data_IF_870186061189
#
_entry.id   IF_870186061189
#
_cell.length_a   1.000
_cell.length_b   1.000
_cell.length_c   1.000
_cell.angle_alpha   90.00
_cell.angle_beta   90.00
_cell.angle_gamma   90.00
#
_symmetry.space_group_name_H-M   'P 1'
#
loop_
_entity.id
_entity.type
_entity.pdbx_description
1 polymer ?
#
# COMPACT_ATOMS: atom_id res chain seq x y z
N UNK A 1 28.18 14.64 -14.08
CA UNK A 1 28.34 13.24 -13.46
C UNK A 1 26.97 12.45 -13.69
N UNK A 2 27.60 11.80 -14.93
CA UNK A 2 26.84 10.14 -14.77
C UNK A 2 26.47 9.25 -13.86
N UNK A 3 25.74 9.43 -13.31
CA UNK A 3 25.67 8.43 -12.16
C UNK A 3 25.26 6.78 -12.91
N UNK A 4 26.31 6.30 -12.84
CA UNK A 4 26.41 5.17 -13.09
C UNK A 4 25.82 4.12 -11.94
N UNK A 5 24.81 3.05 -12.63
CA UNK A 5 23.93 2.12 -11.63
C UNK A 5 25.20 1.63 -10.96
N UNK A 6 25.15 1.16 -9.21
CA UNK A 6 25.63 -0.01 -8.38
C UNK A 6 26.25 -1.00 -9.02
N UNK A 7 27.18 -1.68 -9.21
CA UNK A 7 27.38 -3.04 -9.35
C UNK A 7 26.21 -3.85 -8.92
N UNK A 8 25.53 -4.67 -9.36
CA UNK A 8 24.41 -5.21 -8.70
C UNK A 8 25.09 -6.72 -8.24
N UNK A 9 26.26 -7.12 -8.40
CA UNK A 9 26.74 -8.06 -7.83
C UNK A 9 28.19 -8.17 -7.12
N UNK A 10 28.62 -6.77 -6.96
CA UNK A 10 29.71 -6.15 -6.32
C UNK A 10 29.62 -6.25 -5.01
N UNK A 11 30.31 -6.36 -4.10
CA UNK A 11 30.64 -6.26 -2.41
C UNK A 11 30.24 -5.09 -1.75
N UNK A 12 29.56 -5.03 -1.21
CA UNK A 12 29.46 -3.58 -0.02
C UNK A 12 29.82 -2.46 -0.07
N UNK A 13 29.58 -1.55 -0.81
CA UNK A 13 30.32 -0.05 -0.54
C UNK A 13 30.28 0.93 1.05
N UNK A 14 29.17 0.10 1.57
CA UNK A 14 29.16 0.86 3.14
C UNK A 14 28.63 -0.05 3.91
N UNK A 15 28.49 0.30 5.12
CA UNK A 15 28.30 -0.75 6.43
C UNK A 15 27.61 0.09 7.69
N UNK A 16 26.52 -0.06 8.02
CA UNK A 16 26.11 0.48 9.47
C UNK A 16 26.82 0.43 10.70
N UNK A 17 26.78 1.54 11.21
CA UNK A 17 27.38 1.57 12.74
C UNK A 17 26.61 0.89 13.85
N UNK A 18 25.35 0.12 13.69
CA UNK A 18 24.57 -0.42 14.52
C UNK A 18 25.06 -1.53 14.54
N UNK A 19 25.51 -1.88 15.73
CA UNK A 19 26.40 -3.24 15.72
C UNK A 19 25.37 -4.37 16.17
N UNK A 20 24.01 -4.00 16.08
CA UNK A 20 23.32 -5.16 16.24
C UNK A 20 22.38 -5.12 14.21
N UNK A 21 23.74 -4.59 13.44
CA UNK A 21 23.03 -4.53 12.20
C UNK A 21 23.57 -6.17 11.55
N UNK A 22 22.43 -6.66 10.78
CA UNK A 22 23.14 -8.12 10.57
C UNK A 22 22.32 -7.92 8.38
N UNK A 23 23.63 -7.95 7.51
CA UNK A 23 23.10 -7.97 5.90
C UNK A 23 22.19 -9.24 5.66
N UNK A 24 21.27 -9.26 4.96
CA UNK A 24 20.31 -9.99 5.14
C UNK A 24 20.44 -11.14 3.46
N UNK A 25 21.88 -10.07 2.65
CA UNK A 25 22.17 -11.00 1.66
C UNK A 25 23.30 -10.43 1.18
N UNK A 26 23.87 -11.22 -0.02
CA UNK A 26 25.32 -10.88 -0.17
C UNK A 26 25.67 -9.68 -1.27
N UNK A 27 24.72 -9.37 -1.87
CA UNK A 27 24.78 -8.33 -3.15
C UNK A 27 23.40 -7.88 -3.89
N UNK A 28 23.36 -6.79 -4.35
CA UNK A 28 22.13 -5.86 -4.60
C UNK A 28 21.39 -6.49 -5.49
N UNK A 29 21.79 -7.80 -6.21
CA UNK A 29 20.91 -8.67 -6.73
C UNK A 29 20.11 -9.59 -5.95
N UNK A 30 20.73 -10.17 -4.82
CA UNK A 30 20.27 -10.82 -4.14
C UNK A 30 18.31 -10.10 -3.26
N UNK A 31 19.21 -8.39 -3.31
CA UNK A 31 18.53 -7.85 -2.34
C UNK A 31 17.07 -7.67 -3.23
N UNK A 32 17.69 -7.30 -4.34
CA UNK A 32 16.43 -6.93 -5.78
C UNK A 32 15.17 -8.20 -5.69
N UNK A 33 15.91 -9.43 -6.19
CA UNK A 33 14.89 -10.25 -6.24
C UNK A 33 14.45 -10.76 -4.96
N UNK A 34 14.33 -10.78 -3.69
CA UNK A 34 13.45 -10.78 -2.57
C UNK A 34 12.56 -9.95 -2.30
N UNK A 35 12.84 -8.53 -2.53
CA UNK A 35 12.21 -6.99 -2.64
C UNK A 35 11.32 -7.68 -3.93
N UNK A 36 11.12 -7.78 -5.03
CA UNK A 36 10.34 -8.80 -6.05
C UNK A 36 9.27 -8.81 -5.32
N UNK A 37 9.88 -10.46 -4.87
CA UNK A 37 8.96 -11.55 -4.32
C UNK A 37 7.76 -10.69 -3.29
N UNK A 38 8.75 -9.94 -2.41
CA UNK A 38 7.65 -8.97 -1.48
C UNK A 38 6.52 -8.51 -2.06
N UNK A 39 6.85 -7.40 -3.41
CA UNK A 39 6.26 -6.67 -4.07
C UNK A 39 4.92 -7.54 -4.81
N UNK A 40 5.28 -8.71 -5.11
CA UNK A 40 4.22 -9.57 -5.47
C UNK A 40 3.11 -10.19 -4.71
N UNK A 41 3.60 -10.18 -3.34
CA UNK A 41 2.89 -10.48 -2.70
C UNK A 41 1.94 -8.90 -1.87
N UNK A 42 2.60 -7.90 -1.84
CA UNK A 42 1.60 -6.36 -1.61
C UNK A 42 1.05 -6.25 -2.63
N UNK A 43 1.21 -6.69 -4.05
CA UNK A 43 0.01 -6.25 -5.25
C UNK A 43 -1.35 -7.79 -4.77
N UNK A 44 -0.45 -8.81 -4.72
CA UNK A 44 -1.68 -9.49 -3.98
C UNK A 44 -2.74 -9.10 -2.90
N UNK A 45 -2.02 -9.27 -2.42
CA UNK A 45 -3.36 -8.52 -0.50
C UNK A 45 -3.85 -6.90 -1.11
N UNK A 46 -2.90 -6.13 -1.97
CA UNK A 46 -3.79 -4.97 -2.48
C UNK A 46 -4.99 -5.31 -3.34
N UNK A 47 -4.91 -6.13 -4.39
CA UNK A 47 -5.87 -6.64 -5.30
C UNK A 47 -7.35 -7.14 -4.07
N UNK A 48 -6.95 -8.23 -3.11
CA UNK A 48 -7.83 -8.45 -1.96
C UNK A 48 -8.36 -6.99 -1.61
N UNK A 49 -7.55 -6.53 -0.70
CA UNK A 49 -8.41 -5.27 -0.49
C UNK A 49 -8.99 -4.42 -1.36
N UNK A 50 -8.65 -4.63 -2.51
CA UNK A 50 -9.54 -4.04 -3.46
C UNK A 50 -10.61 -4.59 -3.83
N UNK A 51 -10.86 -5.71 -3.89
CA UNK A 51 -12.27 -6.18 -3.95
C UNK A 51 -13.26 -5.51 -3.05
N UNK A 52 -12.71 -5.96 -1.57
CA UNK A 52 -13.53 -5.71 -0.39
C UNK A 52 -13.97 -3.71 -0.20
N UNK A 53 -13.53 -3.04 -0.69
CA UNK A 53 -13.07 -1.73 -1.29
C UNK A 53 -14.59 -1.61 -1.92
N UNK A 54 -14.62 -2.22 -3.29
CA UNK A 54 -15.51 -2.12 -4.23
C UNK A 54 -16.73 -2.46 -3.82
N UNK A 55 -16.91 -3.95 -3.24
CA UNK A 55 -17.95 -4.48 -2.51
C UNK A 55 -18.59 -3.71 -1.46
N UNK A 56 -17.61 -2.53 -0.43
CA UNK A 56 -18.34 -1.77 0.45
C UNK A 56 -18.83 -0.22 -0.49
N UNK A 57 -18.75 -0.28 -1.92
CA UNK A 57 -19.15 0.75 -2.25
C UNK A 57 -20.61 0.32 -2.48
N UNK A 58 -21.61 -1.05 -2.47
CA UNK A 58 -22.75 -1.39 -2.59
C UNK A 58 -23.59 -0.51 -1.49
N UNK A 59 -23.03 -0.65 -0.12
CA UNK A 59 -23.68 0.31 0.99
C UNK A 59 -23.50 1.96 1.30
N UNK A 60 -23.24 2.41 -0.06
CA UNK A 60 -22.68 3.73 -0.18
C UNK A 60 -23.86 4.84 -0.63
N UNK A 61 -24.44 5.78 -0.34
CA UNK A 61 -25.64 6.06 -1.07
C UNK A 61 -24.99 6.94 -1.72
N UNK A 62 -24.23 7.93 -1.27
CA UNK A 62 -23.49 8.89 -2.55
C UNK A 62 -22.40 9.10 -2.24
N UNK A 63 -21.69 9.69 -3.36
CA UNK A 63 -20.17 9.94 -3.86
C UNK A 63 -19.52 10.79 -2.40
N UNK A 64 -20.50 11.36 -1.80
CA UNK A 64 -19.91 12.25 -0.40
C UNK A 64 -19.89 11.33 0.66
N UNK A 65 -20.30 10.08 1.18
CA UNK A 65 -19.77 9.07 2.14
C UNK A 65 -18.94 8.57 1.52
N UNK A 66 -17.83 8.25 0.35
CA UNK A 66 -17.02 8.13 0.34
C UNK A 66 -15.69 8.45 0.73
N UNK A 67 -15.74 9.86 1.12
CA UNK A 67 -14.82 10.49 1.59
C UNK A 67 -14.36 10.37 3.41
N UNK A 68 -15.98 9.32 3.93
CA UNK A 68 -15.65 9.48 5.75
C UNK A 68 -14.28 9.52 6.53
N UNK A 69 -14.32 10.43 6.18
CA UNK A 69 -13.27 11.21 7.07
C UNK A 69 -12.78 10.65 8.36
N UNK A 70 -13.55 10.36 9.45
CA UNK A 70 -13.33 9.27 10.41
C UNK A 70 -13.20 8.20 10.31
N UNK A 71 -13.21 7.36 9.48
CA UNK A 71 -13.12 6.02 9.23
C UNK A 71 -11.72 5.89 8.57
N UNK A 72 -11.30 7.41 7.95
CA UNK A 72 -9.49 7.25 6.83
C UNK A 72 -9.12 7.90 8.09
N UNK A 73 -9.18 8.46 9.15
CA UNK A 73 -8.58 8.74 10.08
C UNK A 73 -8.06 7.63 10.98
N UNK A 74 -9.15 6.22 10.91
CA UNK A 74 -9.02 5.33 12.08
C UNK A 74 -8.15 4.28 11.35
N UNK A 75 -7.77 4.63 9.80
CA UNK A 75 -7.02 3.68 9.22
C UNK A 75 -5.76 3.89 9.29
N UNK A 76 -5.59 5.32 9.17
CA UNK A 76 -3.69 5.78 9.66
C UNK A 76 -4.01 5.51 10.70
N UNK A 77 -4.21 5.54 11.97
CA UNK A 77 -3.88 5.34 13.09
C UNK A 77 -3.65 4.06 13.53
N UNK A 78 -4.27 2.78 12.88
CA UNK A 78 -4.78 1.80 13.08
C UNK A 78 -2.97 1.01 12.05
N UNK A 79 -2.85 1.48 11.14
CA UNK A 79 -1.48 0.79 10.43
C UNK A 79 0.07 1.67 11.13
N UNK A 80 -0.79 3.23 11.60
CA UNK A 80 0.89 3.28 12.10
C UNK A 80 1.20 2.58 13.48
N UNK A 81 0.15 2.11 14.51
CA UNK A 81 0.21 1.37 15.77
C UNK A 81 0.79 -0.27 15.17
N UNK A 82 0.22 -0.87 13.73
CA UNK A 82 0.99 -1.78 13.48
C UNK A 82 2.15 -1.70 12.70
N UNK A 83 2.49 -0.40 12.29
CA UNK A 83 4.31 -0.46 11.87
C UNK A 83 5.33 -0.22 12.94
N UNK A 84 4.70 0.25 14.06
CA UNK A 84 5.53 0.36 15.33
C UNK A 84 5.63 -1.05 15.77
N UNK A 85 4.14 -1.58 15.82
CA UNK A 85 4.35 -3.45 16.48
C UNK A 85 4.97 -4.57 15.60
N UNK A 86 5.41 -4.07 14.43
CA UNK A 86 5.96 -5.20 13.73
C UNK A 86 7.62 -4.46 13.25
N UNK A 87 7.55 -3.46 13.74
CA UNK A 87 9.18 -2.85 13.61
C UNK A 87 9.47 -2.16 12.00
N UNK A 88 8.61 -1.82 11.62
CA UNK A 88 8.48 -1.38 10.27
C UNK A 88 8.87 0.56 10.65
N UNK A 89 9.27 1.38 9.56
CA UNK A 89 9.10 2.59 9.51
C UNK A 89 7.59 3.46 9.41
N UNK A 90 7.10 3.68 10.47
CA UNK A 90 5.61 4.29 10.41
C UNK A 90 5.18 5.11 9.83
N UNK A 91 6.33 6.46 9.55
CA UNK A 91 6.13 7.55 8.36
C UNK A 91 5.99 6.48 6.69
N UNK A 92 7.00 5.78 6.54
CA UNK A 92 6.86 4.80 5.22
C UNK A 92 5.17 4.38 4.84
N UNK A 93 5.09 3.54 6.12
CA UNK A 93 3.71 2.50 6.13
C UNK A 93 2.50 3.85 6.13
N UNK A 94 2.62 4.44 6.97
CA UNK A 94 1.31 5.78 7.01
C UNK A 94 1.60 6.83 5.37
N UNK A 95 2.19 6.74 4.79
CA UNK A 95 2.61 7.33 3.49
C UNK A 95 1.92 6.54 2.51
N UNK A 96 2.43 5.51 2.26
CA UNK A 96 1.45 4.40 1.38
C UNK A 96 0.30 4.19 1.90
N UNK A 97 0.10 3.75 3.02
CA UNK A 97 -1.74 4.02 3.12
C UNK A 97 -2.71 5.22 2.61
N UNK A 98 -1.90 6.78 3.16
CA UNK A 98 -2.70 7.75 2.53
C UNK A 98 -2.94 7.71 1.01
N UNK A 99 -1.40 7.68 0.24
CA UNK A 99 -1.60 7.12 -1.26
C UNK A 99 -2.77 6.51 -1.58
N UNK A 100 -2.47 5.14 -0.97
CA UNK A 100 -3.89 4.12 -0.98
C UNK A 100 -5.18 4.39 -1.14
N UNK A 101 -5.21 4.86 -0.20
CA UNK A 101 -6.82 5.23 0.70
C UNK A 101 -7.55 6.43 -0.95
N UNK A 102 -6.41 7.01 -1.16
CA UNK A 102 -6.81 8.08 -2.32
C UNK A 102 -6.85 7.59 -3.34
N UNK A 103 -6.11 6.65 -3.87
CA UNK A 103 -6.40 5.91 -5.02
C UNK A 103 -7.65 4.91 -5.10
N UNK A 104 -7.72 4.42 -3.84
CA UNK A 104 -9.49 3.66 -3.62
C UNK A 104 -10.42 4.66 -3.29
N UNK A 105 -10.52 5.72 -3.16
CA UNK A 105 -11.83 6.63 -3.01
C UNK A 105 -12.01 7.06 -4.87
N UNK A 106 -11.12 7.18 -5.22
CA UNK A 106 -10.83 7.84 -6.82
C UNK A 106 -11.16 6.96 -7.93
N UNK A 107 -11.44 5.17 -7.71
CA UNK A 107 -11.68 4.23 -8.03
C UNK A 107 -12.59 4.29 -7.79
N UNK A 108 -13.36 4.16 -6.46
CA UNK A 108 -14.60 3.72 -5.87
C UNK A 108 -15.78 5.07 -6.44
N UNK A 109 -15.24 6.02 -6.94
CA UNK A 109 -15.92 7.56 -7.47
C UNK A 109 -16.83 6.65 -9.10
N UNK A 110 -15.61 6.13 -9.04
CA UNK A 110 -15.72 5.42 -11.03
C UNK A 110 -16.47 4.36 -11.11
N UNK A 111 -16.41 3.78 -10.36
CA UNK A 111 -17.13 2.59 -9.98
C UNK A 111 -18.56 2.65 -9.71
N UNK A 112 -19.00 3.93 -8.33
CA UNK A 112 -20.42 4.22 -8.53
C UNK A 112 -21.24 4.90 -9.32
N UNK A 113 -20.36 5.69 -9.93
CA UNK A 113 -21.08 6.36 -11.36
C UNK A 113 -21.41 5.06 -12.60
N UNK A 114 -21.11 3.84 -12.34
CA UNK A 114 -21.66 2.91 -12.96
C UNK A 114 -22.56 1.98 -12.90
N UNK A 115 -22.77 2.11 -11.12
CA UNK A 115 -23.84 1.50 -10.35
C UNK A 115 -25.51 1.88 -10.42
N UNK A 116 -26.02 1.04 -10.52
CA UNK A 116 -27.71 1.97 -10.59
C UNK A 116 -28.25 1.13 -9.18
N UNK A 117 -29.04 2.06 -8.78
CA UNK A 117 -30.04 1.78 -7.37
C UNK A 117 -31.02 0.50 -7.57
N UNK A 118 -30.66 -0.08 -6.65
CA UNK A 118 -31.30 -1.47 -6.47
C UNK A 118 -33.12 -1.43 -6.22
N UNK A 119 -33.50 -1.36 -6.83
CA UNK A 119 -35.14 -0.82 -7.13
C UNK A 119 -35.52 -0.39 -9.30
N UNK A 120 -34.60 0.28 -9.64
CA UNK A 120 -35.12 0.79 -11.13
C UNK A 120 -34.91 0.40 -11.94
N UNK A 121 -34.88 -1.53 -12.07
CA UNK A 121 -34.71 -2.24 -13.19
C UNK A 121 -36.19 -3.33 -12.54
N UNK A 122 -37.51 -2.23 -12.77
CA UNK A 122 -38.66 -3.16 -13.13
C UNK A 122 -39.39 -2.04 -14.18
N UNK A 123 -38.97 -1.28 -14.85
CA UNK A 123 -40.31 -0.91 -15.95
C UNK A 123 -39.41 -0.72 -17.24
#
# INVERSE_FOLDING_TARGET
MTEKEPDAHGAALRRFLDPAYVPLADNLALLRERIDAIDAQIVELLAERGRYVKDAARFKRDAFQVSAPQRQQEVFDKVRRLAEEKGAYPEVVEAAYRALVAGFIAREQRDHAEMVEIGERQS
#
